data_IF_066680760439
#
_entry.id   IF_066680760439
#
_cell.length_a   1.000
_cell.length_b   1.000
_cell.length_c   1.000
_cell.angle_alpha   90.00
_cell.angle_beta   90.00
_cell.angle_gamma   90.00
#
_symmetry.space_group_name_H-M   'P 1'
#
loop_
_entity.id
_entity.type
_entity.pdbx_description
1 polymer ?
#
# COMPACT_ATOMS: atom_id res chain seq x y z
N UNK A 1 -12.14 8.63 -8.40
CA UNK A 1 -10.90 8.73 -8.30
C UNK A 1 -10.08 8.28 -8.10
N UNK A 2 -8.95 7.96 -8.08
CA UNK A 2 -8.10 7.04 -7.26
C UNK A 2 -7.29 7.37 -6.05
N UNK A 3 -7.91 7.14 -5.00
CA UNK A 3 -6.96 7.66 -3.44
C UNK A 3 -5.65 8.23 -3.68
N UNK A 4 -5.41 9.73 -3.52
CA UNK A 4 -3.80 9.96 -3.97
C UNK A 4 -3.87 10.59 -2.18
N UNK A 5 -2.74 9.71 -1.62
CA UNK A 5 -1.81 10.09 -0.28
C UNK A 5 -1.22 11.49 -0.68
N UNK A 6 -2.15 12.55 0.30
CA UNK A 6 -1.24 13.58 0.51
C UNK A 6 -0.60 14.17 2.00
N UNK A 7 -0.85 12.70 2.76
CA UNK A 7 0.04 12.74 3.86
C UNK A 7 0.38 11.98 3.99
N UNK A 8 1.67 12.02 5.43
CA UNK A 8 2.27 10.56 6.05
C UNK A 8 0.66 9.64 6.61
N UNK A 9 0.06 10.89 7.52
CA UNK A 9 -1.03 9.76 8.82
C UNK A 9 -2.07 9.26 6.96
N UNK A 10 -2.42 9.64 5.91
CA UNK A 10 -3.24 8.38 4.96
C UNK A 10 -2.37 7.33 4.30
N UNK A 11 -1.25 7.51 4.00
CA UNK A 11 -0.24 6.39 4.45
C UNK A 11 -0.10 5.41 5.87
N UNK A 12 0.17 5.89 6.72
CA UNK A 12 0.18 5.40 8.54
C UNK A 12 -1.58 4.77 8.16
N UNK A 13 -2.63 5.24 8.02
CA UNK A 13 -3.86 4.48 8.02
C UNK A 13 -4.15 3.30 7.35
N UNK A 14 -3.65 3.45 5.78
CA UNK A 14 -3.29 2.52 4.91
C UNK A 14 -2.60 1.14 5.66
N UNK A 15 -1.76 1.79 6.22
CA UNK A 15 -0.70 0.34 6.41
C UNK A 15 -1.40 0.09 7.78
N UNK A 16 -2.51 0.57 8.63
CA UNK A 16 -3.11 0.10 9.66
C UNK A 16 -4.00 -1.05 8.96
N UNK A 17 -4.91 -0.98 7.80
CA UNK A 17 -5.74 -1.36 6.97
C UNK A 17 -4.95 -2.59 6.52
N UNK A 18 -3.93 -2.56 5.80
CA UNK A 18 -2.82 -3.94 5.45
C UNK A 18 -2.70 -4.87 6.58
N UNK A 19 -1.97 -4.15 7.76
CA UNK A 19 -1.93 -5.24 9.01
C UNK A 19 -3.32 -5.82 9.85
N UNK A 20 -4.64 -4.98 9.96
CA UNK A 20 -5.84 -5.47 10.14
C UNK A 20 -6.36 -6.77 8.98
N UNK A 21 -6.20 -6.31 7.75
CA UNK A 21 -6.62 -7.56 6.81
C UNK A 21 -5.69 -8.63 6.60
N UNK A 22 -4.41 -8.44 6.77
CA UNK A 22 -3.36 -9.85 6.69
C UNK A 22 -3.71 -10.81 8.18
N UNK A 23 -4.06 -9.97 9.62
CA UNK A 23 -4.00 -10.69 10.91
C UNK A 23 -5.23 -11.36 10.75
N UNK A 24 -6.85 -10.75 10.56
CA UNK A 24 -7.71 -11.13 10.79
C UNK A 24 -8.20 -12.51 9.71
N UNK A 25 -7.74 -11.63 8.16
CA UNK A 25 -8.05 -12.90 6.64
C UNK A 25 -6.98 -14.11 6.68
N UNK A 26 -5.97 -13.74 6.91
CA UNK A 26 -4.39 -14.15 6.56
C UNK A 26 -3.84 -14.04 5.14
N UNK A 27 -4.51 -12.81 4.46
CA UNK A 27 -4.51 -12.06 3.29
C UNK A 27 -4.67 -10.86 2.98
N UNK A 28 -4.35 -10.42 2.26
CA UNK A 28 -4.92 -8.92 1.50
C UNK A 28 -6.05 -8.97 0.51
N UNK A 29 -7.54 -8.66 0.81
CA UNK A 29 -8.57 -9.08 0.03
C UNK A 29 -7.75 -8.14 -1.77
N UNK A 30 -8.34 -8.66 -2.80
CA UNK A 30 -8.12 -7.78 -4.07
C UNK A 30 -8.07 -7.10 -4.37
N UNK A 31 -9.73 -6.33 -4.05
CA UNK A 31 -10.09 -5.39 -3.87
C UNK A 31 -8.92 -4.07 -3.29
N UNK A 32 -8.76 -4.54 -2.27
CA UNK A 32 -8.04 -3.70 -1.32
C UNK A 32 -6.56 -3.74 -2.00
N UNK A 33 -5.71 -4.48 -2.65
CA UNK A 33 -4.97 -4.49 -3.21
C UNK A 33 -4.55 -3.50 -4.58
N UNK A 34 -5.99 -3.61 -5.08
CA UNK A 34 -6.26 -2.85 -6.46
C UNK A 34 -6.29 -1.61 -6.05
N UNK A 35 -7.32 -0.90 -5.09
CA UNK A 35 -7.07 0.56 -4.61
C UNK A 35 -6.37 0.79 -3.84
N UNK A 36 -4.80 0.17 -3.30
CA UNK A 36 -3.30 0.47 -2.54
C UNK A 36 -2.66 0.98 -3.94
N UNK A 37 -2.79 -0.20 -5.06
CA UNK A 37 -2.09 -0.14 -6.18
C UNK A 37 -2.62 1.16 -6.89
N UNK A 38 -3.45 1.42 -6.84
CA UNK A 38 -4.06 2.55 -7.79
C UNK A 38 -3.92 4.11 -6.60
N UNK A 39 -3.80 4.13 -5.64
CA UNK A 39 -2.47 5.11 -4.70
C UNK A 39 -1.44 5.23 -4.84
N UNK A 40 -0.53 4.07 -4.96
CA UNK A 40 0.91 4.03 -5.33
C UNK A 40 1.12 4.56 -6.64
N UNK A 41 0.20 4.65 -7.41
CA UNK A 41 0.61 4.91 -8.93
C UNK A 41 0.48 6.76 -9.47
N UNK A 42 -0.63 7.24 -8.28
CA UNK A 42 -1.28 8.54 -8.24
C UNK A 42 -0.73 9.68 -7.48
N UNK A 43 0.30 8.91 -6.33
CA UNK A 43 0.54 9.82 -5.33
C UNK A 43 1.96 10.29 -5.45
N UNK A 44 2.39 11.23 -4.50
CA UNK A 44 3.75 11.94 -4.78
C UNK A 44 4.87 10.85 -4.10
N UNK A 45 5.85 10.52 -4.87
CA UNK A 45 6.81 9.41 -4.81
C UNK A 45 7.30 9.54 -3.28
N UNK A 46 7.71 11.22 -2.76
CA UNK A 46 7.55 10.82 -1.53
C UNK A 46 6.62 9.62 -0.48
N UNK A 47 5.57 9.77 -0.65
CA UNK A 47 4.37 8.93 -0.07
C UNK A 47 4.47 7.49 -0.50
N UNK A 48 4.59 7.13 -1.84
CA UNK A 48 5.02 6.14 -2.02
C UNK A 48 6.54 5.43 -1.30
N UNK A 49 7.11 6.21 -1.35
CA UNK A 49 8.51 5.39 -0.67
C UNK A 49 8.44 5.43 0.85
N UNK A 50 7.42 6.13 1.45
CA UNK A 50 6.81 6.28 2.67
C UNK A 50 6.18 4.93 2.99
N UNK A 51 4.88 4.55 2.00
CA UNK A 51 4.38 3.76 2.49
C UNK A 51 5.14 2.03 2.11
N UNK A 52 6.49 2.12 1.65
CA UNK A 52 7.16 0.43 0.77
C UNK A 52 8.37 0.56 2.17
N UNK A 53 8.44 1.76 2.73
CA UNK A 53 9.16 2.19 4.21
C UNK A 53 8.31 1.14 4.91
N UNK A 54 7.37 1.73 4.81
CA UNK A 54 6.52 1.31 6.30
C UNK A 54 5.63 -0.36 6.11
N UNK A 55 5.84 -0.35 5.11
CA UNK A 55 5.08 -2.24 4.59
C UNK A 55 6.66 -2.57 5.24
N UNK A 56 7.82 -2.44 4.85
CA UNK A 56 8.96 -3.61 5.29
C UNK A 56 8.98 -3.74 7.12
N UNK A 57 8.67 -2.19 7.56
CA UNK A 57 8.98 -2.11 9.40
C UNK A 57 7.94 -2.92 9.76
N UNK A 58 6.53 -3.13 9.11
CA UNK A 58 5.74 -3.76 9.78
C UNK A 58 4.61 -4.87 9.10
N UNK A 59 4.86 -4.94 8.17
CA UNK A 59 4.21 -6.31 7.42
C UNK A 59 4.81 -6.49 6.03
N UNK A 60 6.44 -6.85 6.72
CA UNK A 60 7.31 -7.26 4.99
C UNK A 60 6.98 -8.11 4.27
N UNK A 61 6.08 -9.20 4.81
CA UNK A 61 5.54 -10.01 3.97
C UNK A 61 4.43 -9.96 3.17
N UNK A 62 3.98 -8.88 3.40
CA UNK A 62 2.93 -7.83 2.19
C UNK A 62 3.63 -7.31 0.96
N UNK A 63 5.51 -7.28 1.29
CA UNK A 63 5.86 -6.46 0.35
C UNK A 63 5.50 -6.35 -1.51
N UNK A 64 5.84 -8.58 -1.20
CA UNK A 64 5.84 -9.07 -2.51
C UNK A 64 4.07 -8.43 -3.30
N UNK A 65 3.38 -8.15 -2.72
CA UNK A 65 2.15 -8.10 -3.30
C UNK A 65 2.14 -6.48 -3.89
N UNK A 66 3.12 -5.70 -3.54
CA UNK A 66 2.51 -4.45 -4.30
C UNK A 66 4.15 -4.23 -5.05
N UNK A 67 4.88 -5.19 -5.35
CA UNK A 67 6.48 -5.41 -6.03
C UNK A 67 5.69 -5.66 -7.30
N UNK A 68 4.78 -6.04 -7.72
CA UNK A 68 4.85 -5.87 -9.26
C UNK A 68 5.19 -4.76 -9.59
N UNK A 69 5.98 -4.66 -10.96
CA UNK A 69 6.48 -4.03 -11.98
C UNK A 69 6.10 -2.71 -12.33
N UNK A 70 7.00 -1.64 -12.71
CA UNK A 70 6.09 -0.34 -12.95
C UNK A 70 5.76 -1.08 -14.35
N UNK A 71 3.91 -0.41 -14.69
CA UNK A 71 3.77 -1.14 -15.55
C UNK A 71 4.14 0.40 -16.27
N UNK A 72 5.12 -0.09 -16.96
CA UNK A 72 5.73 0.84 -18.38
C UNK A 72 4.69 0.80 -19.79
N UNK A 73 4.00 1.23 -19.64
CA UNK A 73 2.45 1.37 -20.88
C UNK A 73 3.82 1.46 -22.59
#
# INVERSE_FOLDING_TARGET
MPYRWTSRRDVDETIVVVMNSIEEEGMLPEWLRRTIRGSIDTSDPQYVRYFYDEVKRHVPTALKLFEESPYVP
#
